data_IF_204596173649
#
_entry.id   IF_204596173649
#
_cell.length_a   1.000
_cell.length_b   1.000
_cell.length_c   1.000
_cell.angle_alpha   90.00
_cell.angle_beta   90.00
_cell.angle_gamma   90.00
#
_symmetry.space_group_name_H-M   'P 1'
#
loop_
_entity.id
_entity.type
_entity.pdbx_description
1 polymer ?
#
# COMPACT_ATOMS: atom_id res chain seq x y z
N UNK A 1 11.56 -9.04 0.32
CA UNK A 1 11.13 -8.16 0.37
C UNK A 1 11.72 -6.76 -0.09
N UNK A 2 11.61 -6.17 -1.00
CA UNK A 2 12.44 -5.10 -1.32
C UNK A 2 11.20 -3.70 -1.06
N UNK A 3 11.66 -2.74 -0.42
CA UNK A 3 11.19 -1.37 -0.08
C UNK A 3 11.94 -0.26 -1.06
N UNK A 4 11.11 0.34 -1.83
CA UNK A 4 11.37 1.52 -2.18
C UNK A 4 11.20 2.98 -1.67
N UNK A 5 11.87 3.55 -0.94
CA UNK A 5 11.69 4.62 0.26
C UNK A 5 12.03 6.00 -1.02
N UNK A 6 10.69 7.04 -0.67
CA UNK A 6 11.56 8.39 -1.46
C UNK A 6 11.42 9.24 0.17
N UNK A 7 13.00 9.83 0.43
CA UNK A 7 13.08 10.54 1.66
C UNK A 7 12.88 12.16 0.87
N UNK A 8 12.76 11.88 0.18
CA UNK A 8 12.06 13.69 -0.39
C UNK A 8 10.62 13.62 -0.58
N UNK A 9 10.09 12.70 -0.55
CA UNK A 9 8.44 13.34 -0.62
C UNK A 9 7.64 14.12 0.51
N UNK A 10 7.24 13.96 0.25
CA UNK A 10 6.01 15.03 1.29
C UNK A 10 5.41 13.65 2.42
N UNK A 11 5.06 12.81 1.98
CA UNK A 11 4.25 11.81 2.14
C UNK A 11 5.13 11.28 3.49
N UNK A 12 5.30 10.66 5.05
CA UNK A 12 5.82 10.22 5.57
C UNK A 12 6.10 8.82 5.08
N UNK A 13 7.65 8.66 5.89
CA UNK A 13 8.09 7.02 5.83
C UNK A 13 7.35 6.03 6.41
N UNK A 14 5.97 6.36 7.37
CA UNK A 14 5.84 5.29 7.75
C UNK A 14 4.28 4.79 7.10
N UNK A 15 3.70 5.95 6.19
CA UNK A 15 2.96 5.85 5.30
C UNK A 15 3.60 4.60 4.02
N UNK A 16 4.43 5.77 3.71
CA UNK A 16 5.16 5.11 2.64
C UNK A 16 5.29 3.01 2.90
N UNK A 17 5.90 2.87 3.85
CA UNK A 17 5.81 1.38 4.51
C UNK A 17 4.45 0.84 4.23
N UNK A 18 3.47 1.33 4.84
CA UNK A 18 2.26 0.45 5.30
C UNK A 18 1.94 0.46 3.95
N UNK A 19 1.64 1.55 2.38
CA UNK A 19 1.08 1.55 1.49
C UNK A 19 1.97 0.42 0.54
N UNK A 20 3.42 0.22 0.70
CA UNK A 20 3.95 -0.52 -0.30
C UNK A 20 3.49 -1.91 0.94
N UNK A 21 3.39 -2.46 1.56
CA UNK A 21 2.75 -4.01 2.42
C UNK A 21 1.28 -4.16 1.77
N UNK A 22 0.63 -3.01 1.91
CA UNK A 22 -0.85 -3.21 1.37
C UNK A 22 -1.08 -3.43 -0.12
N UNK A 23 -0.41 -2.51 -0.79
CA UNK A 23 -0.06 -2.83 -2.51
C UNK A 23 0.21 -4.30 -2.71
N UNK A 24 1.79 -4.75 -1.97
CA UNK A 24 2.44 -6.06 -1.93
C UNK A 24 1.13 -7.37 -2.14
N UNK A 25 -0.08 -7.11 -0.97
CA UNK A 25 -0.76 -7.73 -0.03
C UNK A 25 -1.82 -7.92 -1.54
N UNK A 26 -2.29 -6.74 -1.75
CA UNK A 26 -3.69 -6.23 -2.89
C UNK A 26 -3.31 -7.30 -4.19
N UNK A 27 -1.85 -7.11 -4.99
CA UNK A 27 -1.45 -7.57 -6.12
C UNK A 27 -1.15 -9.12 -5.86
N UNK A 28 -1.22 -9.83 -5.06
CA UNK A 28 -0.29 -11.22 -4.72
C UNK A 28 0.88 -11.44 -4.66
N UNK A 29 1.54 -10.57 -4.66
CA UNK A 29 3.27 -10.36 -4.82
C UNK A 29 3.85 -10.94 -3.97
N UNK A 30 3.57 -11.26 -2.45
CA UNK A 30 3.64 -11.71 -1.46
C UNK A 30 2.91 -13.23 -0.99
N UNK A 31 3.80 -14.17 -0.63
CA UNK A 31 2.68 -15.28 -0.13
C UNK A 31 2.74 -15.24 1.02
N UNK A 32 1.25 -15.56 1.66
CA UNK A 32 0.82 -15.64 2.95
C UNK A 32 1.59 -16.22 3.88
N UNK A 33 2.38 -17.50 3.80
CA UNK A 33 3.34 -17.89 4.03
C UNK A 33 4.45 -17.16 4.92
N UNK A 34 4.81 -16.22 4.08
CA UNK A 34 6.47 -15.89 3.97
C UNK A 34 6.24 -14.38 5.03
N UNK A 35 7.31 -14.73 6.04
CA UNK A 35 7.37 -13.87 7.13
C UNK A 35 7.88 -12.55 6.58
N UNK A 36 7.11 -10.82 7.08
CA UNK A 36 7.88 -9.93 7.07
C UNK A 36 8.69 -10.00 7.86
N UNK A 37 9.78 -9.22 7.36
CA UNK A 37 11.12 -8.86 8.12
C UNK A 37 10.56 -8.27 9.54
N UNK A 38 11.12 -8.27 10.70
CA UNK A 38 11.55 -7.94 12.18
C UNK A 38 11.15 -6.12 11.72
N UNK A 39 10.92 -5.82 12.76
CA UNK A 39 10.42 -4.11 12.61
C UNK A 39 12.23 -3.88 13.01
N UNK A 40 13.28 -4.52 13.48
CA UNK A 40 14.74 -4.16 13.87
C UNK A 40 15.11 -3.89 12.69
N UNK A 41 14.91 -5.57 12.20
CA UNK A 41 15.76 -5.70 10.49
C UNK A 41 15.47 -4.91 9.78
N UNK A 42 14.24 -4.13 9.38
CA UNK A 42 13.74 -3.60 8.50
C UNK A 42 14.47 -2.03 8.62
N UNK A 43 14.62 -1.56 10.35
CA UNK A 43 15.11 -0.15 10.58
C UNK A 43 16.42 0.22 10.29
N UNK A 44 16.90 -1.32 10.32
CA UNK A 44 18.21 -1.39 9.96
C UNK A 44 18.45 -1.45 8.52
N UNK A 45 17.85 -2.50 7.92
CA UNK A 45 18.05 -2.16 6.38
C UNK A 45 18.11 -0.58 5.63
N UNK A 46 16.60 -0.46 6.49
CA UNK A 46 16.67 0.57 5.33
C UNK A 46 17.01 2.43 5.76
N UNK A 47 17.78 1.83 7.32
CA UNK A 47 18.50 3.50 7.70
C UNK A 47 17.37 4.35 8.72
N UNK A 48 16.36 3.81 9.45
CA UNK A 48 15.09 4.37 9.47
C UNK A 48 14.85 3.99 10.98
N UNK A 49 14.33 5.47 12.08
CA UNK A 49 14.17 4.70 13.24
C UNK A 49 13.32 3.68 13.38
N UNK A 50 13.13 2.54 14.33
CA UNK A 50 12.46 1.72 14.43
C UNK A 50 11.18 1.88 14.58
N UNK A 51 10.71 3.10 15.52
CA UNK A 51 9.41 3.46 15.88
C UNK A 51 8.90 4.07 14.63
N UNK A 52 8.70 4.27 13.55
CA UNK A 52 8.75 4.54 11.90
C UNK A 52 8.27 3.64 11.43
N UNK A 53 8.91 1.94 11.67
CA UNK A 53 8.54 1.05 10.99
C UNK A 53 7.47 0.32 11.84
N UNK A 54 7.49 0.15 13.39
CA UNK A 54 6.71 -0.13 13.99
C UNK A 54 5.17 0.27 14.29
N UNK A 55 5.15 1.59 13.45
CA UNK A 55 4.25 2.41 13.62
C UNK A 55 3.45 2.40 12.27
N UNK A 56 4.31 1.72 11.35
CA UNK A 56 3.51 1.45 10.02
C UNK A 56 3.11 -0.07 10.15
N UNK A 57 3.61 -1.00 10.83
CA UNK A 57 3.20 -2.54 10.98
C UNK A 57 1.58 -2.44 12.13
N UNK A 58 1.82 -1.65 13.01
CA UNK A 58 0.75 -1.15 13.57
C UNK A 58 -0.56 -1.13 13.03
N UNK A 59 -0.25 0.11 12.00
CA UNK A 59 -1.41 0.43 11.16
C UNK A 59 -1.95 -1.15 9.68
N UNK A 60 -1.07 -1.59 9.49
CA UNK A 60 -0.91 -2.72 8.94
C UNK A 60 -2.14 -4.05 9.73
N UNK A 61 -1.53 -3.95 11.08
CA UNK A 61 -2.18 -4.76 12.07
C UNK A 61 -3.24 -4.83 11.96
N UNK A 62 -3.55 -3.48 12.33
CA UNK A 62 -5.20 -2.37 12.86
C UNK A 62 -5.99 -3.03 11.99
N UNK A 63 -5.48 -2.57 10.43
CA UNK A 63 -6.49 -3.15 9.34
C UNK A 63 -6.67 -4.47 9.40
N UNK A 64 -5.94 -5.32 9.65
CA UNK A 64 -6.42 -6.67 8.52
C UNK A 64 -5.40 -7.32 7.86
N UNK A 65 -4.72 -6.89 7.40
CA UNK A 65 -3.64 -6.64 6.14
C UNK A 65 -2.53 -7.56 6.84
N UNK A 66 -1.52 -7.73 8.12
CA UNK A 66 -0.69 -8.74 8.64
C UNK A 66 -1.61 -9.19 9.84
N UNK A 67 -0.97 -9.93 10.42
CA UNK A 67 -1.17 -10.52 11.97
C UNK A 67 0.14 -11.14 12.43
N UNK A 68 0.48 -10.89 13.52
CA UNK A 68 1.69 -11.01 14.68
C UNK A 68 1.27 -12.07 14.85
N UNK A 69 2.38 -13.33 15.00
CA UNK A 69 2.61 -14.38 15.77
C UNK A 69 3.35 -14.26 16.41
N UNK A 70 2.89 -14.72 18.07
CA UNK A 70 3.77 -15.12 19.23
C UNK A 70 4.84 -15.75 18.78
N UNK A 71 6.30 -15.42 18.80
CA UNK A 71 7.40 -16.25 18.80
C UNK A 71 7.86 -16.79 17.21
N UNK A 72 7.24 -15.96 16.13
CA UNK A 72 7.02 -16.52 15.26
C UNK A 72 7.23 -15.38 13.69
N UNK A 73 7.15 -13.97 14.68
CA UNK A 73 7.22 -13.11 13.46
C UNK A 73 5.65 -12.16 13.05
N UNK A 74 5.77 -11.67 11.91
CA UNK A 74 4.73 -10.97 11.68
C UNK A 74 4.73 -11.50 9.74
N UNK A 75 3.07 -11.84 9.61
CA UNK A 75 2.87 -12.38 8.32
C UNK A 75 1.80 -12.07 7.47
N UNK A 76 1.46 -11.70 6.64
CA UNK A 76 0.41 -11.71 5.45
C UNK A 76 -1.29 -12.21 6.43
N UNK A 77 -2.07 -11.66 6.82
CA UNK A 77 -2.90 -12.50 7.04
C UNK A 77 -3.59 -12.74 5.84
N UNK A 78 -4.83 -14.13 6.68
CA UNK A 78 -4.91 -15.09 5.70
C UNK A 78 -6.39 -14.81 5.29
N UNK A 79 -6.74 -13.98 5.78
CA UNK A 79 -8.72 -13.34 5.15
C UNK A 79 -7.49 -11.72 4.93
N UNK A 80 -8.08 -11.38 3.43
CA UNK A 80 -7.62 -10.32 2.80
C UNK A 80 -8.89 -9.90 2.87
N UNK A 81 -9.97 -9.75 3.47
CA UNK A 81 -11.60 -9.00 3.35
C UNK A 81 -11.30 -7.56 3.63
N UNK A 82 -10.20 -7.21 4.13
CA UNK A 82 -9.68 -5.99 4.26
C UNK A 82 -9.65 -5.41 3.31
N UNK A 83 -8.54 -5.42 2.50
CA UNK A 83 -7.92 -5.43 1.07
C UNK A 83 -9.12 -5.20 0.14
N UNK A 84 -10.19 -6.08 -0.33
CA UNK A 84 -11.34 -6.21 -0.78
C UNK A 84 -11.86 -4.89 -0.53
N UNK A 85 -12.37 -4.80 0.65
CA UNK A 85 -13.37 -3.51 1.14
C UNK A 85 -12.38 -2.29 0.54
N UNK A 86 -10.90 -2.47 0.56
CA UNK A 86 -10.88 -0.89 0.17
C UNK A 86 -10.23 -1.00 -1.00
N UNK A 87 -10.79 -2.18 -2.09
CA UNK A 87 -10.70 -1.66 -3.62
C UNK A 87 -11.70 -1.78 -3.89
N UNK A 88 -13.23 -2.17 -2.99
CA UNK A 88 -14.33 -1.45 -3.69
C UNK A 88 -14.35 0.15 -3.19
N UNK A 89 -14.20 0.47 -2.15
CA UNK A 89 -13.84 2.03 -1.87
C UNK A 89 -13.32 2.63 -2.70
N UNK A 90 -12.20 2.28 -3.47
CA UNK A 90 -11.11 2.84 -4.13
C UNK A 90 -11.83 2.84 -6.16
N UNK A 91 -12.62 2.15 -6.05
CA UNK A 91 -13.59 1.84 -7.21
C UNK A 91 -14.90 2.84 -6.78
N UNK A 92 -15.17 3.10 -6.13
CA UNK A 92 -16.52 3.85 -6.09
C UNK A 92 -16.30 5.51 -6.15
N UNK A 93 -14.98 5.63 -5.70
CA UNK A 93 -14.12 6.53 -5.38
C UNK A 93 -13.44 7.40 -7.04
N UNK A 94 -13.24 6.28 -7.59
CA UNK A 94 -12.69 6.72 -9.38
C UNK A 94 -13.93 7.04 -10.07
N UNK A 95 -15.33 6.19 -9.96
CA UNK A 95 -16.26 5.96 -10.19
C UNK A 95 -16.59 7.62 -9.98
N UNK A 96 -16.89 7.95 -8.74
CA UNK A 96 -17.69 9.77 -8.59
C UNK A 96 -16.15 10.60 -9.24
N UNK A 97 -15.07 10.27 -9.24
CA UNK A 97 -14.16 11.48 -10.24
C UNK A 97 -14.12 10.89 -11.34
N UNK A 98 -14.49 10.38 -11.96
CA UNK A 98 -14.61 10.16 -13.46
C UNK A 98 -16.30 11.15 -13.66
N UNK A 99 -16.99 10.56 -13.18
CA UNK A 99 -18.56 11.30 -13.45
C UNK A 99 -18.37 12.92 -13.15
N UNK A 100 -17.76 13.64 -11.98
CA UNK A 100 -17.18 14.40 -11.76
C UNK A 100 -16.56 15.54 -12.97
N UNK A 101 -15.55 14.73 -13.27
CA UNK A 101 -14.89 14.82 -14.58
C UNK A 101 -15.12 15.16 -15.97
N UNK A 102 -16.14 14.33 -15.75
CA UNK A 102 -17.06 14.33 -17.25
C UNK A 102 -18.06 15.55 -16.82
N UNK A 103 -18.49 16.01 -16.18
CA UNK A 103 -19.68 17.16 -15.96
C UNK A 103 -18.73 18.62 -16.05
N UNK A 104 -17.55 18.75 -16.23
CA UNK A 104 -16.83 19.74 -15.98
C UNK A 104 -15.77 19.86 -17.39
N UNK A 105 -16.80 18.88 -17.84
CA UNK A 105 -16.17 18.82 -19.57
C UNK A 105 -15.23 18.06 -19.98
N UNK A 106 -14.40 17.23 -19.02
CA UNK A 106 -13.23 16.32 -18.81
C UNK A 106 -13.82 15.46 -20.33
N UNK A 107 -13.27 14.98 -21.32
CA UNK A 107 -13.28 14.13 -21.94
C UNK A 107 -13.03 12.68 -21.93
N UNK A 108 -13.42 11.35 -22.42
CA UNK A 108 -13.16 10.42 -22.09
C UNK A 108 -11.19 9.97 -22.45
N UNK A 109 -10.97 10.46 -23.79
CA UNK A 109 -9.74 10.69 -24.29
C UNK A 109 -8.63 11.48 -23.09
N UNK A 110 -9.05 12.52 -22.47
CA UNK A 110 -8.76 12.99 -21.47
C UNK A 110 -8.38 12.42 -20.14
N UNK A 111 -8.98 11.39 -19.70
CA UNK A 111 -9.43 10.90 -18.72
C UNK A 111 -8.49 9.72 -18.90
N UNK A 112 -8.24 8.84 -20.01
CA UNK A 112 -7.66 7.65 -20.49
C UNK A 112 -6.21 8.39 -21.08
N UNK A 113 -5.89 9.38 -21.25
CA UNK A 113 -4.37 9.80 -21.07
C UNK A 113 -3.87 10.32 -19.29
N UNK A 114 -4.89 10.35 -19.06
CA UNK A 114 -4.34 10.83 -17.45
C UNK A 114 -4.08 9.52 -16.45
N UNK A 115 -4.89 8.65 -16.87
CA UNK A 115 -4.67 6.95 -16.73
C UNK A 115 -3.20 6.56 -16.98
N UNK A 116 -2.97 6.79 -17.97
CA UNK A 116 -1.93 5.94 -18.90
C UNK A 116 -0.94 6.74 -18.32
N UNK A 117 -0.90 7.81 -18.32
CA UNK A 117 0.25 8.77 -17.27
C UNK A 117 0.83 8.70 -15.98
N UNK A 118 -0.58 8.19 -14.98
CA UNK A 118 -0.09 8.04 -13.43
C UNK A 118 0.39 6.53 -13.51
N UNK A 119 -0.71 5.60 -14.42
CA UNK A 119 -0.07 4.08 -14.19
C UNK A 119 1.08 3.90 -14.69
N UNK A 120 1.76 4.43 -15.87
CA UNK A 120 3.26 4.42 -16.58
C UNK A 120 4.64 5.22 -15.47
N UNK A 121 3.82 5.59 -14.74
CA UNK A 121 4.60 6.96 -13.86
C UNK A 121 4.73 6.05 -12.56
N UNK A 122 4.43 5.03 -12.25
CA UNK A 122 4.82 4.46 -11.21
C UNK A 122 5.62 2.75 -11.53
N UNK A 123 5.82 2.98 -13.04
CA UNK A 123 6.52 1.57 -13.07
C UNK A 123 5.80 0.80 -13.53
N UNK A 124 4.64 0.47 -14.04
CA UNK A 124 3.88 -0.54 -13.99
C UNK A 124 3.45 -0.62 -15.59
#
# INVERSE_FOLDING_TARGET
MVFTLDYKSRLPIYEQLYKSVRRMAAIGAMEQKEPLPSVRSLAQELGVNPNTVQKAYQMLEHDGIICSVPGKGSFLSGDLSAISQQREIALEKLDEAILTASDLGITKQQIIVRVDSIISGRGE
#
